data_IF_691335004758
#
_entry.id   IF_691335004758
#
_cell.length_a   1.000
_cell.length_b   1.000
_cell.length_c   1.000
_cell.angle_alpha   90.00
_cell.angle_beta   90.00
_cell.angle_gamma   90.00
#
_symmetry.space_group_name_H-M   'P 1'
#
loop_
_entity.id
_entity.type
_entity.pdbx_description
1 polymer ?
#
# COMPACT_ATOMS: atom_id res chain seq x y z
N UNK A 1 -11.11 2.41 15.36
CA UNK A 1 -8.87 2.35 15.11
C UNK A 1 -8.74 3.04 13.78
N UNK A 2 -9.41 2.68 12.89
CA UNK A 2 -8.95 3.80 11.44
C UNK A 2 -8.72 5.08 11.38
N UNK A 3 -9.82 5.98 12.56
CA UNK A 3 -9.41 7.26 12.67
C UNK A 3 -7.94 7.66 13.32
N UNK A 4 -7.29 6.72 13.87
CA UNK A 4 -6.04 7.06 14.35
C UNK A 4 -4.86 7.14 13.15
N UNK A 5 -5.52 6.02 11.95
CA UNK A 5 -4.74 6.57 11.10
C UNK A 5 -4.88 7.56 9.82
N UNK A 6 -3.64 8.55 9.91
CA UNK A 6 -3.93 9.74 9.11
C UNK A 6 -2.48 10.29 8.30
N UNK A 7 -1.53 9.29 8.57
CA UNK A 7 -0.26 9.92 8.42
C UNK A 7 0.38 8.68 8.24
N UNK A 8 1.85 8.31 7.43
CA UNK A 8 1.85 7.69 6.75
C UNK A 8 2.77 6.70 8.09
N UNK A 9 2.64 5.79 8.32
CA UNK A 9 3.29 5.38 9.68
C UNK A 9 2.87 5.40 10.68
N UNK A 10 1.77 5.54 11.12
CA UNK A 10 0.87 5.95 12.36
C UNK A 10 0.56 4.55 12.73
N UNK A 11 0.35 3.55 11.70
CA UNK A 11 0.12 2.05 12.38
C UNK A 11 0.80 1.27 13.27
N UNK A 12 2.54 2.26 13.15
CA UNK A 12 3.49 1.90 14.39
C UNK A 12 3.32 2.54 15.64
N UNK A 13 2.60 3.30 15.75
CA UNK A 13 1.84 3.69 17.08
C UNK A 13 1.12 2.88 17.83
N UNK A 14 0.15 1.70 16.66
CA UNK A 14 -0.89 0.92 17.57
C UNK A 14 -0.19 -0.03 18.31
N UNK A 15 -0.96 -0.47 19.35
CA UNK A 15 -0.58 -1.63 20.27
C UNK A 15 -1.28 -3.06 18.88
N UNK A 16 -0.61 -4.18 19.46
CA UNK A 16 -1.14 -5.46 18.58
C UNK A 16 -2.26 -6.02 19.14
N UNK A 17 -3.00 -5.64 20.19
CA UNK A 17 -4.71 -5.95 20.32
C UNK A 17 -4.83 -4.98 19.66
N UNK A 18 -5.13 -3.80 19.01
CA UNK A 18 -5.69 -2.90 17.98
C UNK A 18 -5.55 -3.80 16.99
N UNK A 19 -4.58 -4.17 16.32
CA UNK A 19 -4.78 -4.34 15.07
C UNK A 19 -6.07 -5.14 14.11
N UNK A 20 -6.30 -6.05 15.43
CA UNK A 20 -7.84 -6.97 14.33
C UNK A 20 -8.85 -5.88 14.24
N UNK A 21 -9.07 -5.00 15.07
CA UNK A 21 -10.04 -3.88 14.93
C UNK A 21 -9.96 -2.86 13.75
N UNK A 22 -8.00 -2.39 13.76
CA UNK A 22 -7.79 -1.80 12.44
C UNK A 22 -8.37 -2.52 11.28
N UNK A 23 -7.52 -4.11 10.79
CA UNK A 23 -8.12 -4.59 9.83
C UNK A 23 -9.38 -4.53 10.00
N UNK A 24 -10.34 -4.70 10.58
CA UNK A 24 -12.08 -4.55 10.37
C UNK A 24 -12.45 -3.54 9.96
N UNK A 25 -11.88 -2.11 10.04
CA UNK A 25 -12.17 -1.00 10.30
C UNK A 25 -11.75 -0.78 8.62
N UNK A 26 -10.57 -1.28 8.16
CA UNK A 26 -10.35 -0.71 6.53
C UNK A 26 -11.24 -1.87 5.95
N UNK A 27 -11.08 -2.80 6.40
CA UNK A 27 -12.46 -3.62 5.40
C UNK A 27 -13.69 -2.98 5.05
N UNK A 28 -14.35 -2.70 6.44
CA UNK A 28 -15.50 -1.66 6.13
C UNK A 28 -15.82 -0.35 5.51
N UNK A 29 -14.20 0.29 5.65
CA UNK A 29 -14.21 1.36 4.88
C UNK A 29 -14.12 1.58 3.25
N UNK A 30 -12.98 0.24 2.72
CA UNK A 30 -13.15 -0.23 1.36
C UNK A 30 -14.59 -0.76 0.94
N UNK A 31 -14.97 -1.52 1.63
CA UNK A 31 -15.91 -1.66 1.22
C UNK A 31 -17.68 -0.39 0.83
N UNK A 32 -17.25 0.21 1.39
CA UNK A 32 -17.99 2.02 1.55
C UNK A 32 -17.27 2.46 0.18
N UNK A 33 -16.12 2.88 0.62
CA UNK A 33 -15.76 3.61 -0.79
C UNK A 33 -15.41 3.03 -2.47
N UNK A 34 -14.95 1.39 -2.40
CA UNK A 34 -15.42 0.65 -3.35
C UNK A 34 -16.57 0.75 -4.42
N UNK A 35 -17.53 0.48 -3.14
CA UNK A 35 -19.39 0.76 -3.34
C UNK A 35 -19.70 1.58 -4.44
N UNK A 36 -18.68 2.63 -4.27
CA UNK A 36 -19.38 4.37 -4.87
C UNK A 36 -18.18 4.66 -5.80
N UNK A 37 -17.20 4.50 -5.77
CA UNK A 37 -16.21 4.75 -6.87
C UNK A 37 -16.08 3.22 -8.04
N UNK A 38 -15.91 2.34 -7.40
CA UNK A 38 -15.90 0.81 -7.97
C UNK A 38 -14.59 0.72 -7.48
N UNK A 39 -13.74 -0.46 -8.24
CA UNK A 39 -12.86 -1.17 -7.96
C UNK A 39 -12.39 -2.89 -7.80
N UNK A 40 -11.34 -2.87 -7.39
CA UNK A 40 -11.08 -4.22 -7.36
C UNK A 40 -10.89 -4.49 -5.57
N UNK A 41 -12.37 -5.13 -5.30
CA UNK A 41 -12.82 -5.59 -3.66
C UNK A 41 -12.44 -6.04 -2.96
N UNK A 42 -12.37 -7.62 -4.33
CA UNK A 42 -12.28 -8.90 -2.91
C UNK A 42 -10.68 -8.99 -3.32
N UNK A 43 -9.83 -8.70 -3.85
CA UNK A 43 -8.38 -8.92 -4.03
C UNK A 43 -7.66 -7.68 -2.88
N UNK A 44 -8.14 -6.41 -2.65
CA UNK A 44 -8.10 -5.83 -1.58
C UNK A 44 -8.48 -6.20 0.04
N UNK A 45 -9.52 -6.85 -0.16
CA UNK A 45 -10.09 -7.74 1.23
C UNK A 45 -9.03 -8.78 1.42
N UNK A 46 -8.20 -9.32 0.43
CA UNK A 46 -7.82 -10.64 0.69
C UNK A 46 -6.41 -10.21 1.51
N UNK A 47 -5.87 -9.00 1.32
CA UNK A 47 -4.65 -8.73 1.54
C UNK A 47 -4.53 -7.30 2.92
N UNK A 48 -5.47 -7.15 3.31
CA UNK A 48 -5.35 -6.66 4.38
C UNK A 48 -4.24 -6.45 5.88
N UNK A 49 -4.68 -7.61 6.77
CA UNK A 49 -3.45 -8.32 7.37
C UNK A 49 -2.01 -7.77 6.65
N UNK A 50 -1.60 -8.91 5.48
CA UNK A 50 -0.54 -8.99 4.53
C UNK A 50 0.06 -7.55 5.23
N UNK A 51 -0.50 -6.60 4.03
CA UNK A 51 -0.62 -5.39 3.98
C UNK A 51 -0.21 -4.51 5.35
N UNK A 52 -0.82 -4.64 6.47
CA UNK A 52 -0.80 -4.11 7.72
C UNK A 52 0.62 -4.74 8.03
N UNK A 53 1.00 -5.94 8.04
CA UNK A 53 2.41 -6.74 8.85
C UNK A 53 4.11 -6.10 7.83
N UNK A 54 3.49 -5.77 6.51
CA UNK A 54 4.67 -4.85 5.70
C UNK A 54 4.50 -3.96 6.44
N UNK A 55 4.07 -2.99 6.23
CA UNK A 55 4.04 -1.90 7.52
C UNK A 55 4.85 -1.51 8.61
N UNK A 56 4.07 -2.67 9.26
CA UNK A 56 4.84 -2.61 10.51
C UNK A 56 5.77 -3.46 10.47
N UNK A 57 6.37 -4.54 9.95
CA UNK A 57 7.80 -5.01 9.69
C UNK A 57 8.82 -4.22 8.60
N UNK A 58 8.17 -3.49 8.37
CA UNK A 58 9.33 -2.51 7.34
C UNK A 58 9.57 -1.07 7.42
N UNK A 59 10.68 -0.62 7.58
CA UNK A 59 10.69 1.05 7.18
C UNK A 59 10.39 1.73 6.00
N UNK A 60 9.05 1.47 5.41
CA UNK A 60 8.79 2.48 4.44
C UNK A 60 8.73 4.15 4.94
N UNK A 61 9.11 5.04 3.83
CA UNK A 61 9.48 4.80 2.30
C UNK A 61 10.98 4.27 2.25
N UNK A 62 11.90 4.06 2.95
CA UNK A 62 12.85 3.39 2.54
C UNK A 62 12.92 1.73 2.47
N UNK A 63 12.51 1.26 2.85
CA UNK A 63 12.38 0.26 2.09
C UNK A 63 11.29 -0.01 1.19
N UNK A 64 11.63 -1.34 0.07
CA UNK A 64 10.70 -0.76 -1.40
C UNK A 64 9.36 -1.99 -1.19
N UNK A 65 8.48 -1.76 -1.27
CA UNK A 65 7.34 -2.76 -1.64
C UNK A 65 7.40 -2.64 -3.20
N UNK A 66 7.18 -3.70 -3.91
CA UNK A 66 6.70 -3.22 -5.17
C UNK A 66 5.24 -4.40 -5.57
N UNK A 67 4.44 -4.31 -5.68
CA UNK A 67 2.93 -4.64 -6.07
C UNK A 67 3.13 -5.49 -7.07
N UNK A 68 2.88 -6.50 -7.23
CA UNK A 68 2.80 -7.55 -8.70
C UNK A 68 1.30 -6.82 -9.24
N UNK A 69 0.54 -6.58 -10.36
CA UNK A 69 -0.27 -5.65 -10.81
C UNK A 69 0.00 -4.54 -10.08
N UNK A 70 -0.78 -4.61 -8.78
CA UNK A 70 -0.97 -3.46 -7.83
C UNK A 70 -2.15 -3.30 -7.63
N UNK A 71 -3.16 -4.31 -8.57
CA UNK A 71 -4.49 -3.73 -8.16
C UNK A 71 -4.71 -3.68 -6.69
N UNK A 72 -4.44 -4.75 -5.61
CA UNK A 72 -4.55 -5.04 -4.42
C UNK A 72 -3.78 -3.94 -3.72
N UNK A 73 -3.07 -2.52 -3.94
CA UNK A 73 -2.96 -1.70 -3.44
C UNK A 73 -3.42 -0.99 -2.57
N UNK A 74 -4.85 -1.10 -2.05
CA UNK A 74 -5.74 -0.10 -1.73
C UNK A 74 -5.62 0.29 -0.15
N UNK A 75 -5.18 -0.65 0.71
CA UNK A 75 -4.56 -0.84 2.14
C UNK A 75 -3.14 -0.13 2.27
N UNK A 76 -2.46 -0.33 1.33
CA UNK A 76 -0.86 0.69 1.68
C UNK A 76 -1.35 2.12 1.06
N UNK A 77 -2.08 2.36 -0.13
CA UNK A 77 -2.50 3.63 0.08
C UNK A 77 -2.76 4.77 0.86
N UNK A 78 -4.23 3.70 2.09
CA UNK A 78 -4.75 4.14 3.32
C UNK A 78 -3.67 4.37 4.06
N UNK A 79 -2.53 3.11 4.70
CA UNK A 79 -2.08 3.18 5.19
C UNK A 79 -0.65 4.34 4.90
N UNK A 80 -0.41 4.65 3.86
CA UNK A 80 0.37 5.44 3.50
C UNK A 80 -0.42 6.94 3.06
N UNK A 81 -1.11 7.62 4.12
CA UNK A 81 -1.95 8.54 4.57
C UNK A 81 -2.41 9.17 3.43
N UNK A 82 -3.09 8.10 2.45
CA UNK A 82 -4.11 8.89 1.18
C UNK A 82 -5.37 8.51 1.85
N UNK A 83 -6.09 8.60 2.92
CA UNK A 83 -7.01 7.93 3.08
C UNK A 83 -8.39 9.21 2.45
N UNK A 84 -8.02 10.36 2.47
CA UNK A 84 -9.00 11.08 2.26
C UNK A 84 -8.81 11.24 0.42
N UNK A 85 -8.11 10.57 -0.52
CA UNK A 85 -8.20 10.34 -1.68
C UNK A 85 -9.03 9.79 -2.40
N UNK A 86 -9.95 8.56 -1.33
CA UNK A 86 -10.83 7.65 -1.57
C UNK A 86 -12.05 7.73 -1.96
N UNK A 87 -12.89 9.23 -1.67
CA UNK A 87 -13.67 9.95 -2.78
C UNK A 87 -13.75 9.89 -3.72
N UNK A 88 -12.30 9.84 -4.50
CA UNK A 88 -12.28 10.00 -6.23
C UNK A 88 -11.33 9.13 -6.60
N UNK A 89 -11.20 7.86 -5.88
CA UNK A 89 -10.50 6.49 -6.04
C UNK A 89 -10.61 6.14 -7.71
N UNK A 90 -9.93 5.87 -8.74
CA UNK A 90 -9.95 5.56 -10.25
C UNK A 90 -11.03 6.99 -10.66
N UNK A 91 -11.01 8.05 -10.51
CA UNK A 91 -12.03 8.77 -11.23
C UNK A 91 -10.59 10.29 -11.69
N UNK A 92 -11.34 10.51 -12.52
CA UNK A 92 -10.18 11.74 -13.27
C UNK A 92 -9.63 12.84 -11.88
N UNK A 93 -8.64 12.88 -12.11
CA UNK A 93 -8.13 13.32 -10.73
C UNK A 93 -7.70 13.52 -9.71
N UNK A 94 -8.50 12.25 -9.04
CA UNK A 94 -8.20 11.27 -7.92
C UNK A 94 -7.42 10.47 -7.92
N UNK A 95 -7.27 9.12 -6.70
CA UNK A 95 -6.23 8.44 -6.70
C UNK A 95 -6.23 7.28 -7.59
N UNK A 96 -5.20 6.62 -8.14
CA UNK A 96 -4.77 5.66 -9.40
C UNK A 96 -5.81 4.35 -8.51
N UNK A 97 -6.16 3.53 -9.49
CA UNK A 97 -6.37 2.44 -8.71
C UNK A 97 -5.35 1.35 -8.86
N UNK A 98 -4.05 1.90 -9.21
CA UNK A 98 -2.65 1.18 -9.33
C UNK A 98 -1.92 2.27 -8.32
N UNK A 99 -0.17 1.97 -7.97
CA UNK A 99 0.34 2.14 -7.47
C UNK A 99 1.26 2.98 -8.14
N UNK A 100 1.45 4.28 -7.70
CA UNK A 100 2.09 5.80 -8.60
C UNK A 100 2.91 5.97 -7.88
N UNK A 101 4.40 6.54 -8.63
CA UNK A 101 5.10 7.11 -7.56
C UNK A 101 5.04 9.06 -7.22
N UNK A 102 4.21 8.89 -8.42
CA UNK A 102 3.89 10.59 -8.03
C UNK A 102 2.84 11.06 -7.08
N UNK A 103 1.92 9.71 -6.94
CA UNK A 103 1.59 10.13 -5.57
C UNK A 103 1.81 10.03 -4.34
N UNK A 104 2.70 9.02 -4.14
CA UNK A 104 3.33 9.18 -2.52
C UNK A 104 4.97 8.51 -2.77
N UNK A 105 5.58 8.56 -2.29
CA UNK A 105 7.25 8.54 -2.09
C UNK A 105 7.23 6.82 -1.30
N UNK A 106 6.05 6.03 -0.90
CA UNK A 106 5.61 5.40 -0.34
C UNK A 106 5.70 4.42 -1.87
N UNK A 107 5.01 4.82 -2.68
CA UNK A 107 4.86 3.80 -4.06
C UNK A 107 6.11 3.67 -4.82
N UNK A 108 6.90 2.36 -4.54
CA UNK A 108 8.48 2.44 -5.40
C UNK A 108 8.09 2.28 -6.69
N UNK A 109 7.18 1.85 -7.18
CA UNK A 109 7.39 1.26 -8.64
C UNK A 109 5.43 1.81 -8.68
N UNK A 110 5.97 2.16 -10.36
CA UNK A 110 3.97 1.92 -10.85
C UNK A 110 4.03 1.08 -11.88
N UNK A 111 2.83 0.34 -11.14
CA UNK A 111 2.46 -1.03 -11.63
C UNK A 111 1.15 -0.78 -12.25
N UNK A 112 0.36 -2.34 -12.78
CA UNK A 112 -0.71 -2.13 -13.75
C UNK A 112 -0.71 -4.15 -14.45
N UNK A 113 0.33 -3.65 -15.21
CA UNK A 113 0.50 -5.64 -15.87
C UNK A 113 1.30 -6.32 -14.79
N UNK A 114 0.71 -7.78 -15.06
CA UNK A 114 1.46 -8.76 -14.37
C UNK A 114 2.41 -9.11 -14.53
N UNK A 115 3.59 -9.71 -13.47
CA UNK A 115 4.57 -10.62 -13.96
C UNK A 115 5.97 -9.70 -13.99
N UNK A 116 5.84 -8.25 -13.14
CA UNK A 116 6.71 -7.26 -12.88
C UNK A 116 6.97 -7.09 -11.72
N UNK A 117 6.75 -7.58 -11.29
CA UNK A 117 7.41 -7.31 -9.42
C UNK A 117 8.79 -7.77 -9.39
N UNK A 118 8.80 -8.87 -9.36
CA UNK A 118 10.21 -9.57 -9.57
C UNK A 118 11.45 -8.90 -9.92
N UNK A 119 11.13 -8.96 -11.47
CA UNK A 119 12.24 -7.69 -12.06
C UNK A 119 12.23 -6.94 -11.57
N UNK A 120 11.51 -5.58 -11.85
CA UNK A 120 11.80 -4.35 -10.93
C UNK A 120 12.41 -4.43 -9.59
N UNK A 121 11.89 -5.63 -8.85
CA UNK A 121 12.50 -5.34 -7.30
C UNK A 121 14.07 -6.57 -7.69
N UNK A 122 14.26 -7.12 -8.54
CA UNK A 122 15.72 -7.51 -9.04
C UNK A 122 16.76 -6.30 -9.15
N UNK A 123 15.80 -5.83 -10.17
CA UNK A 123 16.41 -4.14 -10.48
C UNK A 123 17.04 -3.23 -9.16
N UNK A 124 16.06 -3.18 -8.90
CA UNK A 124 16.20 -2.28 -7.00
C UNK A 124 17.36 -3.00 -6.39
N UNK A 125 17.69 -4.03 -6.26
CA UNK A 125 18.26 -4.65 -5.33
C UNK A 125 20.30 -4.68 -5.95
N UNK A 126 19.94 -4.86 -7.29
CA UNK A 126 21.14 -4.36 -8.16
C UNK A 126 21.33 -2.79 -7.66
N UNK A 127 20.70 -2.17 -7.88
CA UNK A 127 20.89 -0.87 -7.94
C UNK A 127 21.66 -0.48 -6.05
N UNK A 128 20.96 -1.20 -4.95
CA UNK A 128 21.21 -0.98 -3.84
C UNK A 128 22.85 -1.37 -3.69
N UNK A 129 23.05 -2.93 -3.97
CA UNK A 129 24.45 -3.27 -4.52
C UNK A 129 25.34 -2.37 -5.33
N UNK A 130 25.21 -1.40 -5.89
CA UNK A 130 25.63 -0.52 -6.66
C UNK A 130 26.41 0.34 -5.92
N UNK A 131 24.91 1.23 -4.92
CA UNK A 131 24.95 2.31 -4.68
C UNK A 131 25.62 2.27 -3.36
N UNK A 132 25.70 1.02 -2.82
CA UNK A 132 26.38 0.53 -1.31
C UNK A 132 25.10 0.89 -0.10
N UNK A 133 23.67 1.52 -0.40
CA UNK A 133 22.37 1.67 0.20
C UNK A 133 21.86 0.19 0.77
N UNK A 134 21.16 0.70 1.90
CA UNK A 134 20.70 -0.49 2.97
C UNK A 134 19.64 -0.35 2.90
N UNK A 135 18.65 -1.09 2.38
CA UNK A 135 17.16 -0.98 2.58
C UNK A 135 17.06 -3.20 1.81
N UNK A 136 15.47 -3.18 2.11
CA UNK A 136 14.86 -4.04 1.57
C UNK A 136 13.27 -4.12 0.75
N UNK A 137 13.96 -5.13 -0.06
CA UNK A 137 12.79 -4.86 -1.45
C UNK A 137 12.33 -6.29 -1.27
N UNK A 138 10.61 -5.89 -1.43
CA UNK A 138 9.44 -6.97 -1.23
C UNK A 138 8.47 -7.15 -2.26
N UNK A 139 8.87 -8.01 -2.85
CA UNK A 139 7.55 -8.22 -4.22
C UNK A 139 6.37 -8.79 -3.86
N UNK A 140 5.20 -8.60 -3.74
CA UNK A 140 4.08 -9.16 -3.25
C UNK A 140 2.79 -9.52 -4.79
#
# INVERSE_FOLDING_TARGET
>A
MLEKINQPNDIKNLQPQDWPELAKDIREFLIEKISVTGGHLASNLGVVELTMALHLAFDLPKDKIIWDVGHQAYTHKLLSGRKEGFDKLRQSGGLSGFPKRKESDFDSFDTGHSSTSISAGLGMVYARELTGQDYYVVSV
#
